data_IF_399747862265
#
_entry.id   IF_399747862265
#
_cell.length_a   1.000
_cell.length_b   1.000
_cell.length_c   1.000
_cell.angle_alpha   90.00
_cell.angle_beta   90.00
_cell.angle_gamma   90.00
#
_symmetry.space_group_name_H-M   'P 1'
#
loop_
_entity.id
_entity.type
_entity.pdbx_description
1 polymer ?
#
# COMPACT_ATOMS: atom_id res chain seq x y z
N UNK A 1 7.19 8.18 12.20
CA UNK A 1 5.98 7.46 12.59
C UNK A 1 5.90 5.93 12.22
N UNK A 2 4.93 5.03 12.74
CA UNK A 2 4.64 3.59 12.09
C UNK A 2 3.94 3.54 10.97
N UNK A 3 4.67 3.03 10.12
CA UNK A 3 4.02 2.55 8.51
C UNK A 3 2.59 1.48 8.57
N UNK A 4 2.66 0.58 9.28
CA UNK A 4 1.56 -0.31 9.66
C UNK A 4 1.57 -0.49 11.43
N UNK A 5 0.45 0.22 11.51
CA UNK A 5 -0.24 -0.38 12.93
C UNK A 5 -0.60 -1.48 13.04
N UNK A 6 -0.86 -2.18 14.34
CA UNK A 6 -1.60 -3.04 14.69
C UNK A 6 -3.05 -3.20 14.30
N UNK A 7 -3.36 -2.32 14.38
CA UNK A 7 -4.99 -2.15 14.38
C UNK A 7 -5.52 -2.07 13.22
N UNK A 8 -4.54 -1.57 12.13
CA UNK A 8 -4.67 -1.37 10.87
C UNK A 8 -4.45 -2.94 10.14
N UNK A 9 -3.39 -3.45 10.43
CA UNK A 9 -2.69 -4.70 10.22
C UNK A 9 -3.95 -6.00 10.17
N UNK A 10 -4.78 -5.77 11.78
CA UNK A 10 -6.02 -6.62 11.67
C UNK A 10 -7.14 -6.25 10.68
N UNK A 11 -7.36 -4.91 10.41
CA UNK A 11 -8.02 -4.91 9.03
C UNK A 11 -7.79 -5.33 7.55
N UNK A 12 -6.57 -5.36 7.43
CA UNK A 12 -5.93 -5.81 6.03
C UNK A 12 -6.37 -7.15 5.60
N UNK A 13 -7.41 -7.64 4.96
CA UNK A 13 -7.31 -9.07 4.36
C UNK A 13 -6.09 -9.66 4.24
N UNK A 14 -5.97 -11.07 4.26
CA UNK A 14 -5.08 -11.96 3.88
C UNK A 14 -4.71 -11.99 2.19
N UNK A 15 -3.34 -12.19 2.08
CA UNK A 15 -3.23 -12.24 0.40
C UNK A 15 -4.23 -13.48 -0.16
N UNK A 16 -5.08 -12.91 -1.18
CA UNK A 16 -6.01 -13.91 -2.41
C UNK A 16 -7.17 -13.83 -1.57
N UNK A 17 -7.70 -13.17 -0.61
CA UNK A 17 -8.76 -12.87 -0.74
C UNK A 17 -9.52 -12.05 -1.20
N UNK A 18 -9.14 -11.25 -1.92
CA UNK A 18 -9.91 -10.78 -2.91
C UNK A 18 -9.37 -10.75 -4.31
N UNK A 19 -9.14 -11.71 -4.82
CA UNK A 19 -9.35 -12.59 -5.87
C UNK A 19 -10.25 -12.83 -6.65
N UNK A 20 -10.05 -12.23 -7.99
CA UNK A 20 -11.12 -12.31 -8.76
C UNK A 20 -12.40 -11.01 -8.53
N UNK A 21 -11.87 -10.50 -7.53
CA UNK A 21 -12.33 -8.88 -7.66
C UNK A 21 -12.32 -7.89 -8.58
N UNK A 22 -10.57 -8.43 -9.47
CA UNK A 22 -10.31 -7.16 -10.30
C UNK A 22 -10.46 -5.64 -9.55
N UNK A 23 -11.08 -4.51 -10.42
CA UNK A 23 -11.03 -3.32 -10.04
C UNK A 23 -11.84 -2.86 -9.06
N UNK A 24 -12.90 -3.95 -8.69
CA UNK A 24 -13.65 -3.59 -7.55
C UNK A 24 -12.92 -4.14 -5.99
N UNK A 25 -11.69 -4.11 -6.53
CA UNK A 25 -10.60 -4.90 -5.01
C UNK A 25 -11.05 -3.29 -3.61
N UNK A 26 -10.90 -3.29 -3.36
CA UNK A 26 -10.85 -2.08 -1.57
C UNK A 26 -9.23 -1.95 -1.51
N UNK A 27 -8.70 -0.85 -2.03
CA UNK A 27 -7.39 -0.56 -0.81
C UNK A 27 -7.79 0.01 0.34
N UNK A 28 -7.12 -0.19 1.43
CA UNK A 28 -7.07 -0.01 2.87
C UNK A 28 -6.00 1.00 3.49
N UNK A 29 -4.89 0.72 2.07
CA UNK A 29 -3.92 1.83 3.16
C UNK A 29 -3.11 2.48 1.69
N UNK A 30 -3.00 3.86 2.03
CA UNK A 30 -2.20 4.60 0.97
C UNK A 30 -0.92 5.04 1.92
N UNK A 31 -0.13 4.37 1.51
CA UNK A 31 1.68 5.21 1.75
C UNK A 31 2.33 5.59 0.07
N UNK A 32 2.79 6.75 0.55
CA UNK A 32 3.46 7.50 -0.28
C UNK A 32 4.77 8.44 -0.07
N UNK A 33 5.69 8.53 -0.60
CA UNK A 33 6.78 9.14 -0.78
C UNK A 33 6.69 11.07 -0.15
N UNK A 34 7.18 11.32 0.57
CA UNK A 34 6.71 12.86 0.79
C UNK A 34 7.51 13.97 -0.40
N UNK A 35 8.91 13.29 -0.95
CA UNK A 35 9.68 13.90 -1.57
C UNK A 35 9.72 13.43 -3.33
N UNK A 36 8.55 12.58 -3.70
CA UNK A 36 8.84 12.20 -5.19
C UNK A 36 7.38 11.74 -5.77
N UNK A 37 6.92 11.17 -6.84
CA UNK A 37 5.28 10.58 -6.97
C UNK A 37 5.11 9.51 -6.89
N UNK A 38 5.95 8.42 -5.90
CA UNK A 38 5.38 6.97 -5.97
C UNK A 38 4.26 7.07 -4.57
N UNK A 39 3.44 6.28 -4.72
CA UNK A 39 2.24 6.12 -4.00
C UNK A 39 2.12 4.47 -4.01
N UNK A 40 1.94 3.57 -3.10
CA UNK A 40 1.62 2.00 -2.82
C UNK A 40 0.02 2.14 -2.54
N UNK A 41 -0.68 1.44 -2.71
CA UNK A 41 -2.59 1.56 -2.09
C UNK A 41 -2.90 -0.19 -1.81
N UNK A 42 -2.46 -0.48 -0.94
CA UNK A 42 -2.17 -1.94 -0.31
C UNK A 42 -3.49 -2.26 -0.12
N UNK A 43 -4.50 -3.85 -1.05
CA UNK A 43 -5.64 -4.48 -0.74
C UNK A 43 -5.34 -5.29 0.03
N UNK A 44 -4.46 -6.26 0.13
CA UNK A 44 -4.12 -7.57 0.91
C UNK A 44 -2.74 -7.25 1.61
N UNK A 45 -2.65 -8.00 3.11
CA UNK A 45 -1.54 -8.04 3.39
C UNK A 45 -1.30 -9.36 4.30
N UNK A 46 0.17 -10.24 4.03
CA UNK A 46 0.60 -11.18 4.78
C UNK A 46 1.41 -10.59 5.98
N UNK A 47 0.88 -11.10 7.58
CA UNK A 47 1.83 -10.21 8.63
C UNK A 47 2.86 -11.39 8.31
N UNK A 48 3.26 -12.50 8.17
CA UNK A 48 4.11 -13.44 8.45
C UNK A 48 5.58 -12.71 7.62
N UNK A 49 4.84 -12.96 6.16
CA UNK A 49 6.51 -12.54 5.23
C UNK A 49 6.28 -10.94 5.16
N UNK A 50 5.38 -10.05 5.90
CA UNK A 50 5.50 -8.97 5.74
C UNK A 50 5.32 -8.51 4.03
N UNK A 51 4.69 -9.11 3.25
CA UNK A 51 4.41 -8.53 2.53
C UNK A 51 2.92 -8.03 1.78
N UNK A 52 2.69 -6.90 1.27
CA UNK A 52 1.09 -6.24 0.47
C UNK A 52 1.14 -6.74 -0.76
N UNK A 53 -0.18 -6.79 -1.21
CA UNK A 53 -0.77 -7.08 -2.19
C UNK A 53 -1.37 -5.99 -2.79
N UNK A 54 -1.27 -5.10 -4.24
CA UNK A 54 -2.05 -4.04 -4.15
C UNK A 54 -1.45 -2.76 -5.42
N UNK A 55 -1.95 -1.90 -5.57
CA UNK A 55 -1.82 -1.44 -6.94
C UNK A 55 -0.75 -0.01 -6.47
N UNK A 56 0.22 0.06 -6.80
CA UNK A 56 1.72 0.66 -7.44
C UNK A 56 1.45 1.76 -8.36
N UNK A 57 1.63 3.06 -7.54
CA UNK A 57 1.62 4.05 -8.88
C UNK A 57 2.51 4.71 -8.67
N UNK A 58 3.77 4.77 -9.71
CA UNK A 58 5.17 5.29 -9.56
C UNK A 58 5.43 5.81 -11.25
N UNK A 59 6.16 5.16 -11.86
CA UNK A 59 6.28 4.98 -13.27
C UNK A 59 5.36 4.83 -13.88
N UNK A 60 4.76 3.90 -13.91
CA UNK A 60 3.27 3.14 -14.66
C UNK A 60 2.48 2.65 -13.48
N UNK A 61 1.34 2.70 -13.34
CA UNK A 61 0.40 2.29 -12.77
C UNK A 61 -0.12 0.93 -12.48
N UNK A 62 0.44 -0.06 -12.01
CA UNK A 62 0.25 -1.81 -11.80
C UNK A 62 0.05 -2.41 -11.08
N UNK A 63 -0.52 -3.68 -10.81
CA UNK A 63 -0.82 -4.42 -9.54
C UNK A 63 0.22 -5.14 -9.13
N UNK A 64 1.01 -5.24 -8.14
CA UNK A 64 2.08 -6.06 -7.79
C UNK A 64 2.50 -6.19 -6.30
N UNK A 65 3.25 -6.91 -5.63
CA UNK A 65 3.55 -7.28 -4.47
C UNK A 65 4.70 -6.04 -3.81
N UNK A 66 4.39 -5.70 -3.06
CA UNK A 66 5.76 -4.93 -2.17
C UNK A 66 5.88 -5.31 -1.03
N UNK A 67 6.95 -5.26 0.11
CA UNK A 67 7.84 -5.69 1.39
C UNK A 67 7.22 -4.10 1.90
N UNK A 68 6.64 -4.53 3.31
CA UNK A 68 6.75 -3.71 4.84
C UNK A 68 8.35 -3.13 4.92
N UNK A 69 9.15 -4.10 4.69
CA UNK A 69 10.54 -3.55 5.35
C UNK A 69 11.21 -2.89 4.19
N UNK A 70 10.78 -2.99 3.15
CA UNK A 70 11.20 -2.40 1.77
C UNK A 70 11.06 -0.86 2.13
N UNK A 71 9.42 -0.77 1.93
CA UNK A 71 8.56 0.59 2.26
C UNK A 71 9.79 1.67 3.58
N UNK A 72 9.58 0.57 4.37
CA UNK A 72 10.39 1.10 5.49
C UNK A 72 11.83 2.02 6.01
N UNK A 73 12.54 0.75 4.46
CA UNK A 73 13.82 1.50 4.13
C UNK A 73 13.91 2.09 2.91
N UNK A 74 13.10 2.87 2.35
CA UNK A 74 13.11 3.74 1.22
C UNK A 74 13.39 5.41 1.56
N UNK A 75 14.21 5.56 1.08
CA UNK A 75 14.56 7.33 1.10
C UNK A 75 14.45 8.05 -0.26
N UNK A 76 13.84 8.96 -0.28
CA UNK A 76 13.24 9.74 -1.45
C UNK A 76 14.15 10.40 -1.99
N UNK A 77 14.46 11.37 -2.68
CA UNK A 77 15.65 12.03 -3.11
C UNK A 77 16.05 13.40 -2.44
N UNK A 78 15.11 13.48 -1.00
CA UNK A 78 15.66 14.78 -0.65
C UNK A 78 16.16 14.07 0.75
N UNK A 79 15.85 12.54 0.80
CA UNK A 79 16.10 12.06 2.16
C UNK A 79 15.05 11.48 2.93
N UNK A 80 13.84 11.97 2.63
CA UNK A 80 12.54 11.74 3.23
C UNK A 80 11.96 10.32 3.76
N UNK A 81 11.84 9.79 4.54
CA UNK A 81 11.22 8.60 4.63
C UNK A 81 9.65 8.42 3.78
N UNK A 82 9.35 7.02 3.28
CA UNK A 82 7.96 6.79 3.26
C UNK A 82 6.42 7.14 4.04
N UNK A 83 5.87 7.52 4.12
CA UNK A 83 4.48 8.11 4.93
C UNK A 83 3.24 7.10 4.48
N UNK A 84 2.27 6.64 5.92
CA UNK A 84 1.59 6.73 5.49
C UNK A 84 0.58 7.80 5.30
N UNK A 85 -0.68 7.40 4.73
CA UNK A 85 -1.51 8.93 4.70
C UNK A 85 -2.98 8.30 5.64
N UNK A 86 -2.72 8.84 7.12
CA UNK A 86 -3.34 9.21 7.60
C UNK A 86 -5.18 9.13 7.37
N UNK A 87 -5.52 9.93 6.79
CA UNK A 87 -7.12 10.47 5.87
C UNK A 87 -7.15 9.47 5.03
N UNK A 88 -6.96 8.60 4.32
CA UNK A 88 -7.11 7.26 3.54
C UNK A 88 -8.29 6.76 3.73
N UNK A 89 -9.19 6.81 3.12
CA UNK A 89 -10.46 6.24 3.61
C UNK A 89 -10.51 4.68 1.97
N UNK A 90 -10.74 3.82 3.04
CA UNK A 90 -10.95 2.83 1.49
C UNK A 90 -11.30 3.00 0.46
N UNK A 91 -10.64 2.27 -0.31
CA UNK A 91 -11.27 3.07 -1.77
C UNK A 91 -10.95 1.89 -3.09
N UNK A 92 -12.18 1.84 -3.82
CA UNK A 92 -11.69 0.55 -4.47
C UNK A 92 -10.95 1.13 -6.03
N UNK A 93 -10.13 -0.13 -6.61
CA UNK A 93 -9.19 0.32 -7.28
C UNK A 93 -9.49 0.92 -8.26
N UNK A 94 -10.75 0.74 -9.35
CA UNK A 94 -10.83 1.86 -10.29
C UNK A 94 -11.45 3.15 -10.24
N UNK A 95 -11.46 3.62 -9.08
CA UNK A 95 -11.33 5.16 -8.05
C UNK A 95 -9.39 5.70 -8.39
N UNK A 96 -8.91 4.66 -8.05
CA UNK A 96 -7.43 4.93 -8.26
C UNK A 96 -6.92 5.13 -9.52
N UNK A 97 -7.37 4.92 -10.35
CA UNK A 97 -6.74 4.16 -12.51
C UNK A 97 -6.49 5.56 -12.69
#
# INVERSE_FOLDING_TARGET
MKLLTKELEAKLPPLYSQDGKGDEALALVKFFTPDSSWTWYATEYDPVERVFFGLVDGLEKELGYFRLDELESIKGPLGLSIERDIYFEPTRLYELR
#
